data_IF_516901479688
#
_entry.id   IF_516901479688
#
_cell.length_a   1.000
_cell.length_b   1.000
_cell.length_c   1.000
_cell.angle_alpha   90.00
_cell.angle_beta   90.00
_cell.angle_gamma   90.00
#
_symmetry.space_group_name_H-M   'P 1'
#
loop_
_entity.id
_entity.type
_entity.pdbx_description
1 polymer ?
#
# COMPACT_ATOMS: atom_id res chain seq x y z
N UNK A 1 18.58 1.54 16.72
CA UNK A 1 16.91 1.75 15.93
C UNK A 1 16.28 0.78 16.08
N UNK A 2 15.36 0.81 17.15
CA UNK A 2 14.19 -0.52 17.21
C UNK A 2 13.36 -1.02 15.68
N UNK A 3 13.68 -1.98 15.23
CA UNK A 3 12.80 -1.89 14.62
C UNK A 3 11.45 -2.73 14.50
N UNK A 4 11.28 -3.12 15.15
CA UNK A 4 10.10 -3.93 15.72
C UNK A 4 9.36 -2.74 15.85
N UNK A 5 9.56 -1.41 16.70
CA UNK A 5 8.43 -0.17 16.73
C UNK A 5 8.59 0.37 15.70
N UNK A 6 9.63 0.06 14.31
CA UNK A 6 9.50 0.43 12.97
C UNK A 6 8.26 -0.49 12.38
N UNK A 7 8.38 -1.35 12.57
CA UNK A 7 7.43 -1.94 11.83
C UNK A 7 5.73 -2.46 12.58
N UNK A 8 5.94 -1.90 13.85
CA UNK A 8 4.31 -1.25 14.52
C UNK A 8 4.30 -0.48 14.11
N UNK A 9 5.40 1.11 13.76
CA UNK A 9 4.36 1.67 13.46
C UNK A 9 3.72 1.94 11.94
N UNK A 10 4.69 1.91 11.11
CA UNK A 10 4.18 1.03 9.35
C UNK A 10 2.79 0.31 9.35
N UNK A 11 2.85 -0.74 10.65
CA UNK A 11 1.50 -1.14 10.31
C UNK A 11 0.30 -0.46 10.80
N UNK A 12 0.39 0.08 12.03
CA UNK A 12 -0.57 1.22 12.84
C UNK A 12 -1.18 1.98 11.47
N UNK A 13 -0.33 2.16 11.32
CA UNK A 13 -0.55 3.67 10.50
C UNK A 13 -0.89 3.34 9.11
N UNK A 14 -0.62 1.88 8.11
CA UNK A 14 -1.65 1.68 7.51
C UNK A 14 -3.04 1.21 7.66
N UNK A 15 -3.36 0.53 8.70
CA UNK A 15 -4.68 0.69 9.27
C UNK A 15 -5.46 2.06 9.33
N UNK A 16 -4.74 2.73 9.95
CA UNK A 16 -5.35 4.08 9.91
C UNK A 16 -6.21 4.78 8.56
N UNK A 17 -4.94 4.67 7.63
CA UNK A 17 -4.76 4.81 6.01
C UNK A 17 -5.76 4.08 5.44
N UNK A 18 -6.46 2.97 5.73
CA UNK A 18 -7.15 2.09 4.84
C UNK A 18 -8.41 2.56 5.28
N UNK A 19 -8.93 2.84 6.60
CA UNK A 19 -9.94 3.22 6.99
C UNK A 19 -10.26 4.70 6.09
N UNK A 20 -9.50 5.29 6.68
CA UNK A 20 -9.67 7.01 5.71
C UNK A 20 -9.92 6.97 3.99
N UNK A 21 -9.51 5.78 3.47
CA UNK A 21 -9.22 5.36 2.05
C UNK A 21 -10.81 5.09 1.92
N UNK A 22 -11.49 4.30 2.70
CA UNK A 22 -12.75 3.65 2.46
C UNK A 22 -13.81 4.73 2.72
N UNK A 23 -13.57 5.43 3.74
CA UNK A 23 -14.29 6.62 4.13
C UNK A 23 -14.78 8.04 2.94
N UNK A 24 -13.13 8.00 2.54
CA UNK A 24 -13.32 9.14 1.68
C UNK A 24 -13.97 8.23 -0.34
N UNK A 25 -13.74 6.96 -0.11
CA UNK A 25 -14.95 6.58 -1.08
C UNK A 25 -16.37 6.45 -1.37
N UNK A 26 -16.39 6.45 0.18
CA UNK A 26 -17.85 6.13 0.24
C UNK A 26 -18.47 7.81 0.07
N UNK A 27 -17.89 8.78 0.26
CA UNK A 27 -18.35 9.80 0.32
C UNK A 27 -18.25 10.20 -1.29
N UNK A 28 -17.91 9.54 -2.26
CA UNK A 28 -17.87 10.35 -3.26
C UNK A 28 -16.12 11.11 -3.75
N UNK A 29 -14.99 10.76 -3.12
CA UNK A 29 -14.17 11.39 -3.18
C UNK A 29 -12.79 10.41 -3.63
N UNK A 30 -12.96 10.14 -5.15
CA UNK A 30 -12.25 8.92 -5.69
C UNK A 30 -10.55 9.16 -5.53
N UNK A 31 -10.47 10.59 -5.83
CA UNK A 31 -8.63 10.92 -5.75
C UNK A 31 -8.29 10.50 -4.79
N UNK A 32 -8.40 11.17 -3.67
CA UNK A 32 -8.22 11.28 -2.28
C UNK A 32 -8.33 9.60 -1.29
N UNK A 33 -9.22 9.03 -1.89
CA UNK A 33 -9.09 7.72 -1.39
C UNK A 33 -8.66 6.57 -1.77
N UNK A 34 -8.29 7.14 -3.23
CA UNK A 34 -7.12 6.15 -4.03
C UNK A 34 -6.01 6.14 -3.61
N UNK A 35 -5.14 7.61 -3.53
CA UNK A 35 -4.39 8.02 -2.32
C UNK A 35 -3.58 7.48 -1.20
N UNK A 36 -5.11 7.77 -0.62
CA UNK A 36 -5.15 6.79 0.87
C UNK A 36 -4.58 5.24 1.15
N UNK A 37 -5.78 4.75 -0.19
CA UNK A 37 -4.98 3.55 -0.40
C UNK A 37 -4.06 3.01 -0.61
N UNK A 38 -3.60 3.69 -1.80
CA UNK A 38 -1.81 3.72 -1.98
C UNK A 38 -1.31 3.70 -0.95
N UNK A 39 -1.09 4.74 -0.11
CA UNK A 39 -0.30 4.89 1.18
C UNK A 39 -0.32 3.64 1.82
N UNK A 40 -1.98 2.99 2.64
CA UNK A 40 -1.53 1.60 2.90
C UNK A 40 -0.97 0.81 2.34
N UNK A 41 -1.03 0.45 0.83
CA UNK A 41 0.01 -0.65 0.61
C UNK A 41 1.26 -0.27 0.58
N UNK A 42 1.83 0.74 0.71
CA UNK A 42 3.18 1.34 0.60
C UNK A 42 3.80 1.26 2.24
N UNK A 43 2.66 1.40 3.45
CA UNK A 43 3.11 1.34 4.43
C UNK A 43 3.11 0.01 4.80
N UNK A 44 2.39 -0.57 4.62
CA UNK A 44 2.24 -2.15 4.79
C UNK A 44 3.87 -2.96 4.18
N UNK A 45 3.87 -2.82 2.69
CA UNK A 45 5.39 -2.96 2.16
C UNK A 45 6.91 -2.95 2.48
N UNK A 46 6.30 -1.44 3.42
CA UNK A 46 7.47 -0.33 4.22
C UNK A 46 8.03 -1.59 5.10
N UNK A 47 6.61 -1.86 6.09
CA UNK A 47 6.28 -2.97 7.09
C UNK A 47 7.30 -4.08 7.23
N UNK A 48 7.20 -5.13 5.66
CA UNK A 48 7.29 -6.34 5.58
C UNK A 48 9.03 -5.66 4.77
N UNK A 49 9.52 -4.97 3.98
CA UNK A 49 10.94 -4.76 4.03
C UNK A 49 11.56 -4.73 5.29
N UNK A 50 10.89 -3.49 6.55
CA UNK A 50 11.79 -3.65 7.54
C UNK A 50 11.96 -5.04 8.17
N UNK A 51 11.11 -5.99 8.20
CA UNK A 51 10.78 -7.27 8.80
C UNK A 51 11.94 -8.36 8.13
N UNK A 52 12.09 -8.35 6.53
CA UNK A 52 12.77 -9.01 5.96
C UNK A 52 14.39 -8.68 5.91
N UNK A 53 14.82 -7.61 6.13
CA UNK A 53 16.08 -6.86 5.84
C UNK A 53 16.03 -6.54 7.45
N UNK A 54 15.47 -6.21 8.19
CA UNK A 54 15.94 -6.09 9.87
C UNK A 54 16.79 -4.42 9.36
N UNK A 55 16.16 -3.44 8.40
CA UNK A 55 16.72 -2.36 8.51
C UNK A 55 15.61 -1.47 7.88
N UNK A 56 15.62 -0.44 7.90
CA UNK A 56 14.73 0.95 7.63
C UNK A 56 13.86 0.33 5.75
N UNK A 57 12.89 0.81 5.61
CA UNK A 57 12.93 1.01 4.16
C UNK A 57 13.57 1.91 3.46
N UNK A 58 13.89 1.64 2.37
CA UNK A 58 13.89 2.97 1.52
C UNK A 58 13.42 4.37 1.43
N UNK A 59 13.47 5.02 0.97
CA UNK A 59 12.64 6.30 0.79
C UNK A 59 12.00 6.37 -0.36
N UNK A 60 11.29 5.31 -0.87
CA UNK A 60 10.90 5.61 -2.15
C UNK A 60 8.95 5.06 -2.03
N UNK A 61 8.36 5.53 -3.12
CA UNK A 61 6.58 4.85 -3.16
C UNK A 61 6.56 4.73 -4.27
N UNK A 62 7.29 3.97 -4.87
CA UNK A 62 7.19 2.49 -5.78
C UNK A 62 6.61 1.61 -5.15
N UNK A 63 5.41 0.92 -5.26
CA UNK A 63 5.13 -0.21 -4.53
C UNK A 63 5.44 -1.19 -5.14
N UNK A 64 5.78 -1.52 -6.45
CA UNK A 64 6.71 -2.62 -6.44
C UNK A 64 8.01 -2.98 -6.95
N UNK A 65 8.46 -1.83 -6.60
CA UNK A 65 9.94 -2.11 -5.96
C UNK A 65 10.22 -2.01 -4.40
N UNK A 66 8.93 -1.49 -3.84
CA UNK A 66 8.65 -2.54 -2.30
C UNK A 66 8.57 -3.59 -2.12
N UNK A 67 7.76 -3.72 -2.92
CA UNK A 67 7.59 -5.51 -2.88
C UNK A 67 8.31 -6.32 -3.78
N UNK A 68 9.86 -5.74 -4.57
CA UNK A 68 10.69 -6.93 -4.50
C UNK A 68 11.90 -6.49 -3.63
N UNK A 69 11.65 -5.27 -2.50
CA UNK A 69 12.52 -5.71 -1.35
C UNK A 69 12.00 -6.68 0.20
N UNK A 70 10.77 -6.98 -0.40
CA UNK A 70 10.11 -8.01 0.58
C UNK A 70 11.03 -9.76 0.49
N UNK A 71 10.70 -10.24 1.53
CA UNK A 71 10.95 -12.06 1.27
C UNK A 71 9.55 -12.55 0.54
N UNK A 72 8.52 -11.58 0.30
CA UNK A 72 6.63 -12.69 -0.34
C UNK A 72 7.06 -12.83 -1.61
N UNK A 73 6.34 -14.06 -2.14
CA UNK A 73 6.05 -14.64 -3.24
C UNK A 73 4.27 -13.42 -3.48
N UNK A 74 4.66 -12.51 -4.71
CA UNK A 74 3.74 -12.05 -4.78
C UNK A 74 2.78 -12.86 -6.16
N UNK A 75 1.72 -12.67 -6.26
CA UNK A 75 0.80 -13.29 -7.79
C UNK A 75 1.33 -12.11 -8.96
N UNK A 76 1.35 -12.28 -10.07
CA UNK A 76 0.84 -11.42 -11.04
C UNK A 76 0.01 -10.41 -10.85
N UNK A 77 -1.57 -10.84 -10.38
CA UNK A 77 -2.65 -10.10 -10.24
C UNK A 77 -2.01 -8.99 -8.91
N UNK A 78 -1.34 -9.41 -8.31
CA UNK A 78 -1.27 -8.33 -6.70
C UNK A 78 -0.37 -7.26 -7.46
N UNK A 79 1.12 -8.41 -7.95
CA UNK A 79 2.08 -7.24 -8.95
C UNK A 79 1.51 -5.86 -9.82
N UNK A 80 0.67 -6.77 -10.55
CA UNK A 80 -0.36 -5.73 -11.42
C UNK A 80 -1.13 -4.85 -10.87
N UNK A 81 -1.47 -5.00 -9.65
CA UNK A 81 -2.40 -4.20 -8.61
C UNK A 81 -1.57 -3.34 -7.88
N UNK A 82 -0.28 -3.28 -7.39
CA UNK A 82 0.90 -2.45 -6.87
C UNK A 82 1.47 -1.59 -8.10
N UNK A 83 1.42 -1.76 -9.14
CA UNK A 83 1.67 -1.22 -10.44
C UNK A 83 0.94 -0.33 -11.06
N UNK A 84 -0.49 -0.34 -10.69
CA UNK A 84 -1.33 0.61 -10.99
C UNK A 84 -1.73 1.37 -10.05
N UNK A 85 -1.78 0.85 -8.84
CA UNK A 85 -1.52 1.93 -7.70
C UNK A 85 -0.59 3.01 -7.57
N UNK A 86 0.32 2.52 -8.29
CA UNK A 86 1.67 3.45 -8.36
C UNK A 86 0.96 5.26 -9.04
N UNK A 87 0.38 4.50 -9.79
CA UNK A 87 -1.02 6.19 -10.39
C UNK A 87 -1.22 7.23 -9.66
N UNK A 88 -1.74 6.73 -8.37
CA UNK A 88 -1.88 7.09 -6.83
C UNK A 88 -1.90 7.75 -6.10
N UNK A 89 -0.43 7.83 -6.26
CA UNK A 89 0.92 8.70 -5.38
C UNK A 89 0.79 9.78 -5.76
N UNK A 90 0.31 11.02 -4.89
CA UNK A 90 0.13 12.30 -4.99
C UNK A 90 1.07 13.04 -5.25
N UNK A 91 2.48 12.73 -4.58
CA UNK A 91 3.60 13.13 -4.45
C UNK A 91 4.47 14.16 -5.63
N UNK A 92 4.89 15.05 -6.02
CA UNK A 92 5.68 15.39 -6.68
C UNK A 92 4.91 15.56 -8.47
N UNK A 93 3.13 15.30 -8.72
CA UNK A 93 3.21 16.12 -9.53
C UNK A 93 2.42 17.46 -9.98
N UNK A 94 2.91 18.07 -10.74
CA UNK A 94 2.72 19.05 -11.49
C UNK A 94 1.35 19.08 -11.68
N UNK A 95 1.13 20.34 -11.33
CA UNK A 95 -0.38 21.09 -11.70
C UNK A 95 -1.10 20.25 -13.13
N UNK A 96 -0.09 19.72 -14.05
CA UNK A 96 -0.24 19.83 -15.55
C UNK A 96 -0.44 18.17 -15.60
N UNK A 97 -0.08 17.63 -14.45
CA UNK A 97 -0.32 16.29 -14.86
C UNK A 97 -1.55 15.78 -14.67
N UNK A 98 -2.69 16.83 -15.24
CA UNK A 98 -3.96 16.14 -14.81
C UNK A 98 -4.45 14.70 -15.77
N UNK A 99 -4.14 13.73 -15.17
CA UNK A 99 -4.59 12.26 -15.21
C UNK A 99 -6.13 12.72 -14.67
N UNK A 100 -7.02 12.24 -15.64
CA UNK A 100 -8.64 12.46 -15.65
C UNK A 100 -8.53 11.64 -13.64
N UNK A 101 -9.07 12.49 -12.97
CA UNK A 101 -9.94 11.36 -11.66
C UNK A 101 -10.48 10.36 -12.06
N UNK A 102 -10.08 8.95 -11.67
CA UNK A 102 -11.20 8.16 -11.96
C UNK A 102 -12.41 8.56 -11.61
N UNK A 103 -12.90 7.41 -12.25
CA UNK A 103 -14.30 7.68 -12.02
C UNK A 103 -14.63 7.01 -10.49
N UNK A 104 -15.78 6.52 -9.77
CA UNK A 104 -16.45 6.02 -8.87
C UNK A 104 -16.31 4.71 -8.92
N UNK A 105 -16.92 4.15 -10.53
CA UNK A 105 -16.60 2.90 -10.90
C UNK A 105 -15.34 2.16 -10.41
N UNK A 106 -14.69 3.01 -11.22
CA UNK A 106 -13.21 3.02 -11.27
C UNK A 106 -12.55 2.76 -9.52
N UNK A 107 -12.55 3.80 -8.71
CA UNK A 107 -12.16 3.73 -7.64
C UNK A 107 -12.73 3.11 -6.81
N UNK A 108 -13.90 2.31 -6.83
CA UNK A 108 -14.48 1.23 -5.92
C UNK A 108 -14.28 -0.16 -6.69
N UNK A 109 -13.60 -0.57 -7.74
CA UNK A 109 -13.34 -1.58 -8.17
C UNK A 109 -11.51 -1.48 -7.45
N UNK A 110 -10.85 -0.76 -7.49
CA UNK A 110 -9.44 -0.48 -7.47
C UNK A 110 -9.76 -0.50 -5.55
N UNK A 111 -10.40 -0.04 -4.89
CA UNK A 111 -10.52 -0.27 -3.43
C UNK A 111 -10.45 -1.53 -3.42
N UNK A 112 -11.63 -2.57 -3.82
CA UNK A 112 -12.17 -3.84 -4.02
C UNK A 112 -10.46 -4.74 -4.10
N UNK A 113 -10.04 -4.42 -5.20
CA UNK A 113 -8.73 -5.02 -5.70
C UNK A 113 -7.79 -5.07 -4.24
N UNK A 114 -7.58 -3.45 -3.60
CA UNK A 114 -6.69 -3.11 -2.80
C UNK A 114 -7.06 -3.94 -1.29
N UNK A 115 -8.31 -4.40 -1.19
CA UNK A 115 -8.53 -5.01 0.01
C UNK A 115 -8.11 -6.20 0.31
N UNK A 116 -8.36 -6.62 -0.98
CA UNK A 116 -7.43 -8.28 -1.01
C UNK A 116 -5.95 -8.55 -0.62
N UNK A 117 -5.34 -7.53 -1.47
CA UNK A 117 -3.94 -7.20 -0.91
C UNK A 117 -3.69 -6.72 0.27
N UNK A 118 -4.56 -5.60 0.89
CA UNK A 118 -3.98 -5.37 2.45
C UNK A 118 -4.62 -6.68 2.87
N UNK A 119 -5.78 -7.03 2.94
CA UNK A 119 -5.64 -8.31 3.92
C UNK A 119 -4.71 -9.39 3.97
N UNK A 120 -4.37 -9.64 2.52
CA UNK A 120 -3.14 -10.32 2.71
C UNK A 120 -1.86 -10.22 3.18
N UNK A 121 -1.29 -9.02 3.04
CA UNK A 121 0.13 -8.14 4.02
C UNK A 121 -0.60 -8.09 5.27
N UNK A 122 -1.57 -8.37 5.43
CA UNK A 122 -1.70 -8.49 7.35
C UNK A 122 -1.38 -9.56 7.73
N UNK A 123 -1.90 -10.35 7.05
CA UNK A 123 -2.00 -11.85 7.50
C UNK A 123 -0.55 -12.62 7.26
N UNK A 124 0.49 -11.78 6.56
CA UNK A 124 1.99 -12.48 6.40
C UNK A 124 2.71 -11.23 7.26
N UNK A 125 2.02 -10.37 8.49
CA UNK A 125 3.08 -9.86 9.44
C UNK A 125 2.25 -10.86 10.39
N UNK A 126 1.23 -11.37 10.71
CA UNK A 126 0.63 -12.21 12.30
C UNK A 126 1.16 -13.44 11.54
N UNK A 127 1.60 -14.23 10.91
CA UNK A 127 1.97 -15.11 10.88
C UNK A 127 3.53 -15.46 11.00
N UNK A 128 4.16 -15.96 12.52
CA UNK A 128 5.86 -15.90 12.63
C UNK A 128 6.29 -16.74 12.04
N UNK A 129 7.16 -16.10 11.21
CA UNK A 129 7.88 -16.85 9.95
C UNK A 129 8.05 -18.27 10.46
N UNK A 130 7.73 -19.00 9.21
CA UNK A 130 8.21 -20.35 9.26
C UNK A 130 9.80 -20.63 8.54
N UNK A 131 10.52 -20.51 9.65
CA UNK A 131 12.13 -20.44 9.57
C UNK A 131 12.14 -21.78 8.74
N UNK A 132 12.98 -22.27 7.32
CA UNK A 132 13.05 -23.25 6.21
C UNK A 132 14.33 -22.82 6.52
#
# INVERSE_FOLDING_TARGET
>A
MDIEKQIAYWQHSAVEDWDVAQDLIEQGRARHGLFFAHLTLEKLLKAHVCHATQDLAPRTHNLVRLAELTALAFSAEQIDLLADMNAFNLEGRYPDSLTLPPSMAEATDYLRRTASVYTWLIQQLSTPSKNI
#
